data_IF_783731573134
#
_entry.id   IF_783731573134
#
_cell.length_a   1.000
_cell.length_b   1.000
_cell.length_c   1.000
_cell.angle_alpha   90.00
_cell.angle_beta   90.00
_cell.angle_gamma   90.00
#
_symmetry.space_group_name_H-M   'P 1'
#
loop_
_entity.id
_entity.type
_entity.pdbx_description
1 polymer ?
#
# COMPACT_ATOMS: atom_id res chain seq x y z
N UNK A 1 -2.52 9.57 -59.89
CA UNK A 1 -1.09 9.72 -58.94
C UNK A 1 -1.82 8.68 -57.62
N UNK A 2 -1.65 7.54 -57.37
CA UNK A 2 -1.62 6.79 -55.71
C UNK A 2 -1.06 7.47 -54.67
N UNK A 3 -1.00 8.14 -53.83
CA UNK A 3 0.11 8.79 -52.89
C UNK A 3 0.42 7.64 -52.34
N UNK A 4 1.29 6.89 -52.42
CA UNK A 4 1.78 5.55 -51.43
C UNK A 4 1.37 6.10 -50.07
N UNK A 5 1.36 5.02 -49.64
CA UNK A 5 0.66 5.39 -47.92
C UNK A 5 1.61 5.67 -46.68
N UNK A 6 1.44 6.77 -46.47
CA UNK A 6 2.43 7.35 -45.16
C UNK A 6 1.58 6.81 -43.76
N UNK A 7 2.77 6.76 -43.02
CA UNK A 7 2.60 6.53 -41.53
C UNK A 7 1.90 8.18 -41.14
N UNK A 8 2.04 9.47 -41.61
CA UNK A 8 1.38 10.82 -41.33
C UNK A 8 0.09 10.47 -42.09
N UNK A 9 0.00 9.94 -43.29
CA UNK A 9 -1.61 9.92 -44.15
C UNK A 9 -2.69 8.96 -42.72
N UNK A 10 -1.83 8.28 -41.81
CA UNK A 10 -3.07 6.97 -41.01
C UNK A 10 -4.23 7.99 -40.41
N UNK A 11 -5.21 6.58 -40.33
CA UNK A 11 -6.60 7.66 -39.46
C UNK A 11 -5.82 7.40 -37.85
N UNK A 12 -6.43 8.35 -37.01
CA UNK A 12 -5.67 8.13 -35.25
C UNK A 12 -5.90 6.81 -34.97
N UNK A 13 -7.02 5.95 -35.37
CA UNK A 13 -7.54 5.22 -34.69
C UNK A 13 -6.56 3.53 -35.17
N UNK A 14 -6.08 3.45 -36.07
CA UNK A 14 -5.13 3.19 -37.09
C UNK A 14 -3.68 3.20 -36.29
N UNK A 15 -3.07 4.57 -36.28
CA UNK A 15 -1.95 4.75 -35.20
C UNK A 15 -1.99 4.37 -33.94
N UNK A 16 -2.77 4.64 -33.20
CA UNK A 16 -3.46 3.60 -31.68
C UNK A 16 -3.11 2.65 -31.43
N UNK A 17 -3.79 1.53 -32.93
CA UNK A 17 -3.81 0.00 -33.11
C UNK A 17 -2.50 -0.17 -32.99
N UNK A 18 -1.30 0.74 -33.91
CA UNK A 18 -0.27 0.17 -34.37
C UNK A 18 0.70 0.78 -32.70
N UNK A 19 0.42 1.80 -32.67
CA UNK A 19 1.14 2.10 -30.97
C UNK A 19 0.75 1.31 -29.53
N UNK A 20 -0.43 0.28 -29.77
CA UNK A 20 -0.62 -0.47 -28.77
C UNK A 20 0.22 -1.77 -28.64
N UNK A 21 0.71 -2.11 -30.03
CA UNK A 21 1.86 -3.32 -30.11
C UNK A 21 3.27 -2.87 -29.68
N UNK A 22 3.27 -1.35 -29.41
CA UNK A 22 4.91 -1.52 -29.35
C UNK A 22 4.90 -1.08 -27.71
N UNK A 23 6.16 -1.06 -27.50
CA UNK A 23 6.53 -0.70 -26.23
C UNK A 23 6.82 0.96 -26.25
N UNK A 24 6.68 1.28 -24.61
CA UNK A 24 6.86 2.58 -24.83
C UNK A 24 8.71 3.54 -25.08
N UNK A 25 9.65 2.63 -25.44
CA UNK A 25 10.60 3.13 -25.84
C UNK A 25 10.52 2.91 -27.53
N UNK A 26 9.88 1.99 -27.75
CA UNK A 26 9.18 2.22 -29.41
C UNK A 26 8.57 3.25 -29.79
N UNK A 27 7.64 3.65 -28.80
CA UNK A 27 6.51 4.80 -28.65
C UNK A 27 7.19 6.18 -28.81
N UNK A 28 8.09 5.81 -28.06
CA UNK A 28 8.97 7.53 -27.96
C UNK A 28 10.09 7.68 -29.09
N UNK A 29 10.36 6.67 -29.66
CA UNK A 29 11.17 6.52 -30.88
C UNK A 29 10.26 6.56 -32.36
N UNK A 30 8.69 6.57 -32.25
CA UNK A 30 8.01 6.86 -33.07
C UNK A 30 7.56 7.85 -32.82
N UNK A 31 7.92 8.56 -31.80
CA UNK A 31 7.13 9.98 -31.70
C UNK A 31 8.37 11.20 -32.27
N UNK A 32 9.54 10.46 -32.18
CA UNK A 32 10.60 11.48 -32.71
C UNK A 32 10.79 11.59 -34.68
N UNK A 33 9.90 10.38 -35.45
CA UNK A 33 9.74 10.55 -36.77
C UNK A 33 9.22 11.54 -37.56
N UNK A 34 8.13 12.02 -36.86
CA UNK A 34 7.69 13.69 -37.62
C UNK A 34 6.53 14.10 -36.76
N UNK A 35 6.46 15.64 -36.84
CA UNK A 35 5.45 15.99 -35.83
C UNK A 35 3.92 15.64 -36.11
N UNK A 36 3.31 14.74 -37.10
CA UNK A 36 1.90 14.68 -37.10
C UNK A 36 1.66 12.74 -36.62
N UNK A 37 2.93 12.22 -36.89
CA UNK A 37 2.96 10.68 -36.31
C UNK A 37 3.09 11.27 -34.43
N UNK A 38 3.53 11.96 -34.54
CA UNK A 38 4.11 12.70 -32.56
C UNK A 38 2.63 12.68 -32.46
N UNK A 39 1.88 13.63 -32.44
CA UNK A 39 0.58 13.72 -32.09
C UNK A 39 -0.09 12.55 -32.07
N UNK A 40 -0.10 12.07 -32.66
CA UNK A 40 -0.95 11.16 -33.19
C UNK A 40 -0.71 9.92 -32.39
N UNK A 41 0.63 9.44 -32.08
CA UNK A 41 1.31 8.48 -31.30
C UNK A 41 1.25 8.86 -29.60
N UNK A 42 0.65 10.53 -29.12
CA UNK A 42 1.24 10.77 -27.99
C UNK A 42 -0.20 10.49 -27.09
N UNK A 43 -1.47 10.20 -27.51
CA UNK A 43 -2.62 9.49 -27.39
C UNK A 43 -2.57 8.46 -26.41
N UNK A 44 -4.12 8.65 -25.88
CA UNK A 44 -4.41 7.01 -25.92
C UNK A 44 -3.58 6.53 -24.94
N UNK A 45 -2.96 4.97 -25.66
CA UNK A 45 -2.11 4.07 -25.07
C UNK A 45 -0.79 4.63 -24.42
N UNK A 46 -0.17 5.27 -24.98
CA UNK A 46 1.03 6.10 -24.92
C UNK A 46 1.02 7.13 -23.26
N UNK A 47 -0.34 7.66 -23.41
CA UNK A 47 -0.72 8.51 -21.87
C UNK A 47 -0.94 7.43 -20.80
N UNK A 48 -1.64 6.47 -21.09
CA UNK A 48 -1.79 5.15 -20.43
C UNK A 48 -0.77 4.32 -19.84
N UNK A 49 0.53 4.38 -20.02
CA UNK A 49 1.85 4.71 -19.40
C UNK A 49 2.47 5.29 -18.19
N UNK A 50 1.39 6.43 -17.91
CA UNK A 50 1.80 7.31 -17.35
C UNK A 50 0.97 7.15 -15.77
N UNK A 51 -0.08 6.13 -16.02
CA UNK A 51 -1.23 6.56 -15.14
C UNK A 51 -0.92 5.35 -13.86
N UNK A 52 -0.22 4.96 -14.22
CA UNK A 52 0.18 3.95 -13.18
C UNK A 52 1.42 3.66 -12.96
N UNK A 53 2.53 4.14 -12.06
CA UNK A 53 3.47 4.13 -11.89
C UNK A 53 4.45 3.49 -10.93
N UNK A 54 5.05 2.56 -10.43
CA UNK A 54 5.84 1.68 -9.55
C UNK A 54 7.08 2.51 -9.14
N UNK A 55 7.65 2.55 -8.05
CA UNK A 55 8.67 2.75 -7.55
C UNK A 55 9.17 2.34 -6.58
N UNK A 56 10.69 1.73 -6.85
CA UNK A 56 11.55 0.69 -6.04
C UNK A 56 11.51 1.99 -4.77
N UNK A 57 11.44 1.70 -3.40
CA UNK A 57 12.11 2.76 -2.57
C UNK A 57 13.64 2.47 -1.94
N UNK A 58 14.08 1.25 -2.24
CA UNK A 58 15.20 1.62 -1.68
C UNK A 58 16.67 1.04 -2.78
N UNK A 59 15.79 1.28 -4.19
CA UNK A 59 16.82 1.58 -5.17
C UNK A 59 16.82 3.14 -5.40
N UNK A 60 18.23 3.87 -5.02
CA UNK A 60 18.12 5.18 -5.39
C UNK A 60 18.33 5.57 -6.67
N UNK A 61 18.88 5.11 -7.94
CA UNK A 61 18.39 5.23 -9.34
C UNK A 61 17.24 5.56 -9.66
N UNK A 62 16.58 4.80 -9.15
CA UNK A 62 14.99 4.47 -9.33
C UNK A 62 14.26 5.84 -8.57
N UNK A 63 14.99 6.03 -7.74
CA UNK A 63 14.13 7.45 -7.09
C UNK A 63 14.86 8.72 -8.04
N UNK A 64 15.93 8.95 -8.16
CA UNK A 64 16.57 9.93 -8.64
C UNK A 64 15.42 9.99 -10.31
N UNK A 65 15.35 8.71 -10.77
CA UNK A 65 14.30 8.44 -12.43
C UNK A 65 12.92 9.03 -11.83
N UNK A 66 12.47 8.69 -10.43
CA UNK A 66 11.13 9.30 -10.32
C UNK A 66 10.93 10.53 -10.35
N UNK A 67 11.98 11.49 -9.32
CA UNK A 67 12.29 12.79 -9.56
C UNK A 67 12.22 13.28 -11.12
N UNK A 68 12.88 12.73 -11.95
CA UNK A 68 13.17 13.29 -13.38
C UNK A 68 11.50 13.32 -14.01
N UNK A 69 10.99 11.97 -13.57
CA UNK A 69 9.83 11.88 -14.36
C UNK A 69 8.73 12.55 -13.93
N UNK A 70 8.15 12.76 -12.60
CA UNK A 70 7.70 13.75 -11.93
C UNK A 70 7.86 15.56 -12.24
N UNK A 71 9.07 15.64 -12.35
CA UNK A 71 9.41 16.98 -13.36
C UNK A 71 8.78 16.90 -14.08
N UNK A 72 8.78 16.55 -15.77
CA UNK A 72 7.91 16.64 -16.63
C UNK A 72 6.66 16.68 -16.56
N UNK A 73 5.91 17.94 -16.58
CA UNK A 73 4.77 18.24 -16.39
C UNK A 73 3.40 17.22 -16.79
N UNK A 74 3.83 17.12 -18.06
CA UNK A 74 3.02 17.13 -19.87
C UNK A 74 2.75 14.75 -18.77
N UNK A 75 3.59 14.32 -17.85
CA UNK A 75 3.42 12.76 -17.70
C UNK A 75 3.21 12.61 -16.54
N UNK A 76 3.23 14.01 -15.73
CA UNK A 76 3.01 13.56 -14.13
C UNK A 76 1.50 14.06 -13.63
N UNK A 77 0.82 14.82 -14.84
CA UNK A 77 -0.28 15.29 -14.41
C UNK A 77 -1.42 14.05 -15.44
N UNK A 78 -0.99 13.14 -15.56
CA UNK A 78 -1.80 11.55 -15.90
C UNK A 78 -1.60 10.83 -14.78
N UNK A 79 -0.78 10.69 -13.54
CA UNK A 79 -0.60 9.88 -12.94
C UNK A 79 -2.08 9.38 -12.25
N UNK A 80 -2.55 8.48 -11.90
CA UNK A 80 -3.95 7.93 -10.90
C UNK A 80 -3.44 6.95 -9.48
N UNK A 81 -2.21 6.67 -10.11
CA UNK A 81 -2.01 5.36 -9.00
C UNK A 81 -0.20 4.84 -9.01
N UNK A 82 0.19 5.49 -8.01
CA UNK A 82 1.65 5.03 -7.41
C UNK A 82 2.13 4.25 -6.38
N UNK A 83 2.31 2.66 -6.80
CA UNK A 83 3.12 2.04 -5.90
C UNK A 83 4.41 2.19 -5.80
N UNK A 84 4.78 2.03 -4.20
CA UNK A 84 5.78 2.06 -3.56
C UNK A 84 6.14 0.82 -3.08
N UNK A 85 7.37 -0.03 -3.86
CA UNK A 85 7.75 -1.00 -3.59
C UNK A 85 9.19 -1.56 -3.04
N UNK A 86 8.87 -1.85 -1.49
CA UNK A 86 10.02 -2.36 -0.66
C UNK A 86 10.33 -3.61 -0.85
N UNK A 87 11.90 -3.33 -0.94
CA UNK A 87 12.44 -5.19 -1.68
C UNK A 87 13.10 -5.54 -0.09
N UNK A 88 13.01 -6.84 0.00
CA UNK A 88 13.45 -7.66 0.62
C UNK A 88 14.88 -7.82 1.34
N UNK A 89 15.93 -7.81 -0.36
CA UNK A 89 16.80 -8.02 -0.17
C UNK A 89 17.75 -7.09 0.34
N UNK A 90 17.25 -5.87 0.37
CA UNK A 90 18.20 -4.77 0.46
C UNK A 90 18.10 -4.03 2.36
N UNK A 91 17.24 -4.81 3.19
CA UNK A 91 17.34 -4.47 4.39
C UNK A 91 18.20 -4.68 5.17
N UNK A 92 19.22 -5.96 5.03
CA UNK A 92 20.11 -6.62 5.89
C UNK A 92 21.26 -5.37 5.65
N UNK A 93 21.84 -4.51 6.94
CA UNK A 93 23.32 -4.36 7.36
C UNK A 93 23.48 -2.89 6.72
N UNK A 94 23.09 -2.45 5.84
CA UNK A 94 24.37 -0.81 5.63
C UNK A 94 23.94 0.46 5.35
N UNK A 95 22.40 0.05 5.62
CA UNK A 95 21.78 1.71 5.27
C UNK A 95 21.55 3.20 5.73
N UNK A 96 22.09 3.17 7.45
CA UNK A 96 21.69 4.45 8.37
C UNK A 96 22.06 5.67 7.18
N UNK A 97 23.57 6.11 6.80
CA UNK A 97 23.70 6.94 5.86
C UNK A 97 22.99 7.04 4.39
N UNK A 98 21.97 6.22 4.11
CA UNK A 98 21.49 6.30 2.79
C UNK A 98 20.15 6.46 2.99
N UNK A 99 19.64 6.42 4.17
CA UNK A 99 18.30 6.55 4.64
C UNK A 99 17.68 8.29 4.31
N UNK A 100 18.51 8.91 4.73
CA UNK A 100 18.23 10.44 5.01
C UNK A 100 18.01 10.91 3.22
N UNK A 101 18.96 10.65 2.47
CA UNK A 101 19.10 10.87 1.16
C UNK A 101 17.50 10.43 0.45
N UNK A 102 17.69 8.94 0.81
CA UNK A 102 16.32 8.50 0.04
C UNK A 102 15.05 8.45 0.31
N UNK A 103 14.88 9.22 1.57
CA UNK A 103 13.62 10.49 2.18
C UNK A 103 13.46 11.42 1.36
N UNK A 104 14.55 12.11 1.10
CA UNK A 104 14.50 13.66 0.65
C UNK A 104 14.17 13.33 -1.02
N UNK A 105 14.43 12.44 -1.42
CA UNK A 105 14.34 12.23 -2.91
C UNK A 105 12.97 12.11 -3.04
N UNK A 106 12.22 10.62 -2.21
CA UNK A 106 11.26 10.34 -1.90
C UNK A 106 10.02 11.62 -2.32
N UNK A 107 10.50 12.30 -0.89
CA UNK A 107 9.48 13.50 -0.95
C UNK A 107 9.45 14.70 -1.63
N UNK A 108 10.80 14.63 -2.28
CA UNK A 108 10.54 15.53 -3.72
C UNK A 108 9.96 15.12 -4.98
N UNK A 109 10.07 13.83 -5.10
CA UNK A 109 9.36 13.19 -5.99
C UNK A 109 7.77 13.12 -5.48
N UNK A 110 7.44 12.89 -5.12
CA UNK A 110 5.88 12.96 -4.34
C UNK A 110 5.03 14.37 -4.14
N UNK A 111 6.13 15.42 -4.33
CA UNK A 111 5.81 16.80 -3.85
C UNK A 111 5.70 17.40 -5.67
N UNK A 112 6.69 16.71 -6.51
CA UNK A 112 6.43 17.28 -7.93
C UNK A 112 5.40 16.58 -8.46
N UNK A 113 4.92 15.21 -8.10
CA UNK A 113 3.52 14.75 -8.44
C UNK A 113 2.24 15.55 -7.86
N UNK A 114 2.21 15.54 -6.82
CA UNK A 114 1.57 16.53 -6.25
C UNK A 114 1.00 17.91 -7.02
N UNK A 115 2.54 18.61 -7.03
CA UNK A 115 2.22 19.80 -7.84
C UNK A 115 1.79 19.22 -8.91
N UNK A 116 1.79 18.57 -9.98
CA UNK A 116 1.39 18.49 -10.99
C UNK A 116 0.28 17.62 -11.83
N UNK A 117 -0.29 17.58 -10.20
CA UNK A 117 -1.64 16.49 -10.28
C UNK A 117 -2.80 17.63 -10.56
N UNK A 118 -3.94 17.20 -11.47
CA UNK A 118 -4.77 18.46 -11.86
C UNK A 118 -5.33 18.16 -10.64
N UNK A 119 -5.60 16.97 -9.48
CA UNK A 119 -6.77 17.32 -8.11
C UNK A 119 -5.67 18.21 -7.15
N UNK A 120 -4.57 19.01 -7.28
CA UNK A 120 -3.71 18.90 -6.40
C UNK A 120 -3.17 18.41 -4.79
N UNK A 121 -3.54 17.02 -5.37
CA UNK A 121 -3.22 16.15 -4.32
C UNK A 121 -2.86 14.74 -5.29
N UNK A 122 -2.09 13.99 -3.93
CA UNK A 122 -1.62 12.28 -4.73
C UNK A 122 -2.67 11.30 -5.22
N UNK A 123 -3.02 11.14 -5.93
CA UNK A 123 -4.81 10.31 -6.17
C UNK A 123 -4.81 9.46 -5.23
N UNK A 124 -3.81 8.29 -5.52
CA UNK A 124 -3.87 6.76 -5.09
C UNK A 124 -2.08 6.31 -4.39
N UNK A 125 -2.16 6.22 -3.71
CA UNK A 125 -0.86 5.76 -3.23
C UNK A 125 -0.75 4.07 -2.37
N UNK A 126 -0.28 2.97 -2.81
CA UNK A 126 0.03 1.86 -2.43
C UNK A 126 1.01 1.42 -2.14
N UNK A 127 1.30 0.87 -0.62
CA UNK A 127 2.55 0.40 -0.47
C UNK A 127 2.31 -1.58 -0.75
N UNK A 128 4.02 -1.74 -1.05
CA UNK A 128 3.65 -3.17 -1.67
C UNK A 128 5.32 -3.61 -0.76
N UNK A 129 4.98 -4.60 -0.53
CA UNK A 129 7.10 -5.67 -0.31
C UNK A 129 7.04 -6.59 -1.44
N UNK A 130 7.80 -6.42 -2.45
CA UNK A 130 8.53 -6.83 -3.21
C UNK A 130 9.23 -8.01 -2.68
N UNK A 131 8.39 -9.54 -2.72
CA UNK A 131 9.19 -10.82 -2.35
C UNK A 131 9.67 -11.98 -3.32
N UNK A 132 10.04 -11.80 -4.49
CA UNK A 132 10.77 -12.49 -5.38
C UNK A 132 12.11 -12.69 -4.98
N UNK A 133 12.04 -13.67 -4.00
CA UNK A 133 13.54 -15.00 -4.26
C UNK A 133 13.03 -15.13 -6.23
N UNK A 134 13.95 -15.12 -7.00
CA UNK A 134 13.58 -15.06 -8.19
C UNK A 134 13.41 -16.57 -8.51
N UNK A 135 12.02 -17.02 -8.98
CA UNK A 135 11.37 -18.31 -9.44
C UNK A 135 11.89 -18.60 -10.56
N UNK A 136 13.13 -19.14 -10.63
CA UNK A 136 13.58 -19.74 -12.02
C UNK A 136 13.37 -21.24 -11.38
N UNK A 137 12.18 -21.63 -11.80
CA UNK A 137 11.93 -23.04 -12.29
C UNK A 137 11.55 -24.26 -11.40
N UNK A 138 10.47 -24.06 -10.43
CA UNK A 138 10.48 -25.63 -9.58
C UNK A 138 10.22 -26.68 -10.24
N UNK A 139 10.98 -27.28 -10.26
CA UNK A 139 10.76 -28.74 -10.79
C UNK A 139 9.93 -29.79 -9.75
N UNK A 140 9.53 -30.72 -10.26
CA UNK A 140 8.45 -31.50 -8.96
C UNK A 140 9.56 -32.30 -7.91
N UNK A 141 10.84 -31.85 -7.62
CA UNK A 141 11.52 -32.91 -6.81
C UNK A 141 11.92 -32.07 -5.90
N UNK A 142 11.82 -31.12 -5.58
CA UNK A 142 12.56 -30.38 -4.32
C UNK A 142 11.74 -30.03 -2.97
N UNK A 143 11.01 -31.11 -2.64
CA UNK A 143 10.77 -31.32 -0.30
C UNK A 143 11.83 -31.13 -0.02
N UNK A 144 13.12 -30.78 -0.34
CA UNK A 144 14.15 -30.39 0.57
C UNK A 144 14.15 -28.87 0.37
N UNK A 145 13.92 -28.21 -0.55
CA UNK A 145 13.69 -26.26 -0.36
C UNK A 145 12.16 -26.05 0.37
N UNK A 146 11.13 -27.40 0.53
CA UNK A 146 10.04 -27.44 1.51
C UNK A 146 10.75 -26.95 2.66
N UNK A 147 11.50 -27.75 3.09
CA UNK A 147 11.81 -28.49 4.16
C UNK A 147 12.72 -26.91 5.00
N UNK A 148 13.70 -26.41 4.19
CA UNK A 148 14.42 -25.55 4.46
C UNK A 148 13.79 -24.25 4.34
N UNK A 149 12.86 -23.99 3.50
CA UNK A 149 12.06 -22.39 3.43
C UNK A 149 11.15 -22.71 5.18
N UNK A 150 10.81 -24.38 5.38
CA UNK A 150 10.34 -23.97 6.97
C UNK A 150 11.65 -23.55 8.50
N UNK A 151 12.63 -23.83 7.91
CA UNK A 151 14.06 -23.68 9.05
C UNK A 151 14.09 -21.78 8.53
N UNK A 152 13.87 -21.45 7.55
CA UNK A 152 14.15 -20.36 7.30
C UNK A 152 12.87 -18.74 7.47
N UNK A 153 12.10 -20.02 7.66
CA UNK A 153 10.06 -18.71 7.76
C UNK A 153 10.77 -18.05 8.69
N UNK A 154 10.96 -18.19 9.96
CA UNK A 154 11.19 -17.12 11.06
C UNK A 154 11.70 -15.73 11.00
N UNK A 155 13.13 -16.14 9.77
CA UNK A 155 13.60 -15.16 9.62
C UNK A 155 13.39 -14.22 8.05
N UNK A 156 12.77 -15.05 7.33
CA UNK A 156 12.07 -14.63 6.18
C UNK A 156 10.69 -13.82 6.62
N UNK A 157 10.27 -13.82 7.45
CA UNK A 157 8.72 -13.30 8.30
C UNK A 157 9.35 -12.14 9.12
N UNK A 158 10.51 -12.30 9.67
CA UNK A 158 10.94 -10.80 10.77
C UNK A 158 11.54 -9.84 9.55
N UNK A 159 12.12 -10.31 8.47
CA UNK A 159 12.22 -9.65 7.29
C UNK A 159 11.23 -8.84 6.69
N UNK A 160 10.06 -9.64 6.32
CA UNK A 160 9.14 -8.67 5.94
C UNK A 160 8.64 -8.02 6.76
N UNK A 161 7.91 -8.08 8.07
CA UNK A 161 7.71 -7.68 8.76
C UNK A 161 8.26 -5.71 9.27
N UNK A 162 9.57 -5.74 9.49
CA UNK A 162 10.70 -4.85 8.75
C UNK A 162 10.67 -3.77 7.82
N UNK A 163 10.96 -4.76 7.08
CA UNK A 163 10.51 -3.75 5.57
C UNK A 163 9.29 -3.42 5.30
N UNK A 164 7.98 -3.81 5.56
CA UNK A 164 6.65 -2.95 5.67
C UNK A 164 6.53 -1.98 6.59
N UNK A 165 7.10 -2.37 8.24
CA UNK A 165 7.26 -1.05 8.78
C UNK A 165 8.15 -0.25 8.45
N UNK A 166 9.45 -0.45 7.79
CA UNK A 166 10.50 0.90 7.27
C UNK A 166 9.63 1.52 6.37
N UNK A 167 9.00 0.81 5.35
CA UNK A 167 8.36 1.81 4.38
C UNK A 167 7.07 2.22 4.28
N UNK A 168 6.25 1.89 5.36
CA UNK A 168 5.10 2.39 5.65
C UNK A 168 5.96 3.42 6.74
N UNK A 169 6.48 3.99 7.75
CA UNK A 169 7.21 4.74 8.71
C UNK A 169 7.62 6.00 7.38
N UNK A 170 8.44 5.50 6.47
CA UNK A 170 9.59 6.10 5.49
C UNK A 170 8.61 6.89 4.81
N UNK A 171 7.83 6.53 3.99
CA UNK A 171 6.49 7.04 3.62
C UNK A 171 5.68 7.90 3.92
N UNK A 172 5.27 7.80 5.10
CA UNK A 172 4.04 8.27 5.91
C UNK A 172 4.44 9.73 6.70
N UNK A 173 5.51 9.34 6.91
CA UNK A 173 6.72 10.63 7.64
C UNK A 173 6.80 11.46 5.90
N UNK A 174 7.67 11.69 5.68
CA UNK A 174 7.37 11.93 4.19
C UNK A 174 6.57 12.79 4.04
N UNK A 175 5.09 11.86 3.79
CA UNK A 175 4.20 12.35 3.50
C UNK A 175 4.02 13.72 4.42
N UNK A 176 3.77 13.41 5.51
CA UNK A 176 3.69 14.37 6.78
C UNK A 176 4.16 15.75 6.67
N UNK A 177 5.32 15.65 6.52
CA UNK A 177 7.05 16.10 6.57
C UNK A 177 6.39 17.32 5.32
N UNK A 178 5.85 16.99 4.21
CA UNK A 178 5.39 17.73 3.10
C UNK A 178 4.06 18.33 2.93
N UNK A 179 3.43 17.51 4.19
CA UNK A 179 2.06 18.23 3.76
C UNK A 179 1.41 17.85 2.65
N UNK A 180 1.56 16.48 2.49
CA UNK A 180 1.16 16.09 0.79
C UNK A 180 -0.56 15.16 0.92
N UNK A 181 -1.10 16.12 0.17
CA UNK A 181 -2.79 15.56 0.45
C UNK A 181 -2.97 14.21 -0.09
N UNK A 182 -3.64 13.28 -0.04
CA UNK A 182 -3.52 11.83 -0.55
C UNK A 182 -5.67 11.77 -0.44
N UNK A 183 -5.90 10.63 -1.84
CA UNK A 183 -7.02 10.56 -2.08
C UNK A 183 -7.30 8.91 -1.46
N UNK A 184 -6.60 8.44 -2.00
CA UNK A 184 -6.65 6.87 -1.88
C UNK A 184 -4.99 6.63 -1.14
N UNK A 185 -5.31 5.67 -0.31
CA UNK A 185 -4.36 4.68 0.32
C UNK A 185 -4.39 3.52 1.07
N UNK A 186 -3.63 2.34 0.45
CA UNK A 186 -3.57 1.24 0.49
C UNK A 186 -2.39 1.13 1.33
N UNK A 187 -2.06 0.12 2.51
CA UNK A 187 -1.13 -0.07 3.30
C UNK A 187 -1.16 -1.47 2.89
N UNK A 188 -0.43 -2.29 2.51
CA UNK A 188 -0.93 -3.44 1.76
C UNK A 188 -2.09 -4.72 1.91
N UNK A 189 -2.97 -3.68 1.37
CA UNK A 189 -4.56 -4.44 1.26
C UNK A 189 -4.78 -5.09 0.29
N UNK A 190 -3.61 -5.45 -0.79
CA UNK A 190 -3.83 -5.77 -1.87
C UNK A 190 -2.72 -7.24 -2.14
N UNK A 191 -2.84 -7.63 -1.03
CA UNK A 191 -1.14 -9.33 -0.99
C UNK A 191 -1.71 -9.81 -0.39
N UNK A 192 -1.50 -11.00 -0.52
CA UNK A 192 -1.19 -12.21 0.40
C UNK A 192 -0.45 -12.51 1.13
N UNK A 193 0.03 -12.12 2.24
CA UNK A 193 1.05 -12.34 3.00
C UNK A 193 1.95 -11.44 3.58
N UNK A 194 1.36 -10.12 3.14
CA UNK A 194 2.35 -8.60 3.63
C UNK A 194 1.11 -7.96 4.29
N UNK A 195 1.75 -7.24 5.84
CA UNK A 195 0.69 -7.21 6.63
C UNK A 195 1.42 -6.20 7.55
N UNK A 196 0.94 -4.85 8.05
CA UNK A 196 1.53 -4.03 9.14
C UNK A 196 1.25 -4.57 9.79
N UNK A 197 2.26 -4.28 11.24
CA UNK A 197 2.31 -4.63 12.59
C UNK A 197 1.54 -3.33 13.16
N UNK A 198 0.48 -3.67 14.03
CA UNK A 198 -0.60 -2.35 14.60
C UNK A 198 -0.15 -1.62 15.64
N UNK A 199 1.37 -1.53 15.89
CA UNK A 199 2.08 -0.81 17.08
C UNK A 199 3.14 0.29 16.03
N UNK A 200 3.06 -0.12 14.56
CA UNK A 200 3.67 0.90 13.86
C UNK A 200 2.95 2.38 13.71
N UNK A 201 1.41 2.09 13.49
CA UNK A 201 0.12 3.31 13.22
C UNK A 201 0.68 3.83 14.54
N UNK A 202 0.84 3.86 15.81
CA UNK A 202 1.03 4.30 17.16
C UNK A 202 2.86 5.17 17.01
N UNK A 203 2.86 4.27 16.75
CA UNK A 203 4.93 5.18 16.72
C UNK A 203 4.78 5.77 15.56
N UNK A 204 4.05 5.69 14.33
CA UNK A 204 3.85 6.61 13.44
C UNK A 204 3.43 8.42 13.78
N UNK A 205 2.10 8.13 14.49
CA UNK A 205 1.60 8.91 14.73
C UNK A 205 1.54 10.16 15.69
N UNK A 206 3.36 9.30 17.24
CA UNK A 206 3.94 9.68 18.05
C UNK A 206 4.77 10.65 17.46
N UNK A 207 5.21 10.46 15.72
CA UNK A 207 6.28 11.12 15.44
C UNK A 207 5.80 12.08 14.25
N UNK A 208 4.82 12.00 14.12
CA UNK A 208 4.53 12.69 12.52
C UNK A 208 2.77 13.03 12.75
N UNK A 209 2.61 14.31 12.03
CA UNK A 209 0.89 15.01 12.34
C UNK A 209 0.73 14.82 10.47
N UNK A 210 -0.50 13.67 10.62
CA UNK A 210 -1.25 13.33 9.20
C UNK A 210 -2.30 13.83 8.76
N UNK A 211 -2.60 14.85 9.80
CA UNK A 211 -4.06 15.23 9.76
C UNK A 211 -4.06 16.19 8.61
N UNK A 212 -3.52 17.05 8.03
CA UNK A 212 -3.37 17.59 6.59
C UNK A 212 -3.60 16.81 5.56
N UNK A 213 -2.96 15.85 5.70
CA UNK A 213 -2.24 14.98 4.57
C UNK A 213 -3.72 13.80 4.37
N UNK A 214 -4.31 13.78 5.61
CA UNK A 214 -4.83 12.43 5.35
C UNK A 214 -6.83 13.07 5.37
N UNK A 215 -6.85 14.43 5.52
CA UNK A 215 -8.33 14.87 5.89
C UNK A 215 -9.22 15.06 4.44
N UNK A 216 -8.36 14.79 3.49
CA UNK A 216 -9.16 14.92 1.62
C UNK A 216 -9.38 13.09 2.02
N UNK A 217 -8.38 12.03 2.34
CA UNK A 217 -8.83 10.62 2.20
C UNK A 217 -10.41 10.22 1.56
N UNK A 218 -10.60 9.68 0.41
CA UNK A 218 -12.05 8.84 0.56
C UNK A 218 -11.49 7.19 0.14
N UNK A 219 -10.67 6.73 0.15
CA UNK A 219 -10.43 5.16 0.49
C UNK A 219 -9.04 5.10 1.13
N UNK A 220 -9.23 3.91 2.13
CA UNK A 220 -7.97 3.49 3.06
C UNK A 220 -8.20 1.93 3.31
N UNK A 221 -7.37 1.55 2.66
CA UNK A 221 -7.02 0.05 2.96
C UNK A 221 -5.77 -0.36 3.37
N UNK A 222 -5.89 -0.86 4.64
CA UNK A 222 -4.94 -1.84 5.36
C UNK A 222 -4.59 -3.32 6.02
N UNK A 223 -3.88 -3.80 5.56
CA UNK A 223 -3.74 -5.11 6.10
C UNK A 223 -2.79 -5.17 7.13
N UNK A 224 -3.32 -5.64 8.48
CA UNK A 224 -3.00 -5.56 9.89
C UNK A 224 -2.78 -7.10 10.39
N UNK A 225 -1.83 -7.18 11.26
CA UNK A 225 -0.70 -8.14 12.24
C UNK A 225 -1.23 -7.80 13.35
N UNK A 226 -0.68 -8.90 14.27
CA UNK A 226 -0.41 -8.93 16.11
C UNK A 226 0.98 -9.01 15.97
N UNK A 227 1.95 -9.30 15.59
CA UNK A 227 3.19 -10.39 15.35
C UNK A 227 4.03 -9.71 16.07
N UNK A 228 4.65 -10.30 16.97
CA UNK A 228 5.63 -10.30 18.23
C UNK A 228 6.81 -11.24 17.88
N UNK A 229 7.75 -11.14 17.33
CA UNK A 229 9.08 -12.31 17.00
C UNK A 229 9.83 -12.53 18.27
N UNK A 230 9.74 -11.23 19.20
CA UNK A 230 10.65 -11.06 20.23
C UNK A 230 10.73 -10.67 21.90
N UNK A 231 9.01 -10.05 21.95
CA UNK A 231 9.01 -9.61 23.37
C UNK A 231 7.85 -10.62 24.16
N UNK A 232 8.96 -11.40 25.06
CA UNK A 232 8.26 -12.55 26.22
C UNK A 232 8.06 -11.22 27.29
N UNK A 233 7.79 -9.99 26.98
CA UNK A 233 7.48 -9.40 28.03
C UNK A 233 6.48 -8.47 27.82
N UNK A 234 6.19 -8.21 26.62
CA UNK A 234 5.30 -6.79 26.32
C UNK A 234 4.09 -7.59 26.12
N UNK A 235 3.65 -9.12 25.70
CA UNK A 235 2.22 -9.92 25.69
C UNK A 235 1.85 -9.97 27.00
N UNK A 236 1.96 -9.42 27.98
CA UNK A 236 1.06 -9.67 29.52
C UNK A 236 -0.15 -8.52 29.62
N UNK A 237 0.20 -7.69 28.89
CA UNK A 237 -0.65 -6.46 29.36
C UNK A 237 -1.63 -5.78 28.29
N UNK A 238 -3.15 -5.98 28.82
CA UNK A 238 -4.07 -6.09 28.26
C UNK A 238 -3.90 -4.28 27.87
N UNK A 239 -2.92 -3.31 28.12
CA UNK A 239 -2.91 -2.37 28.43
C UNK A 239 -2.10 -1.55 26.34
N UNK A 240 -1.40 -3.21 25.85
CA UNK A 240 -0.62 -2.68 25.02
C UNK A 240 -1.82 -3.21 23.71
N UNK A 241 -2.44 -4.09 23.24
CA UNK A 241 -3.17 -4.37 22.71
C UNK A 241 -4.38 -3.17 22.76
N UNK A 242 -4.70 -2.32 23.61
CA UNK A 242 -5.57 -1.07 23.83
C UNK A 242 -4.36 0.03 22.87
N UNK A 243 -3.28 -0.04 23.90
CA UNK A 243 -2.71 1.10 22.41
C UNK A 243 -3.00 0.77 21.27
N UNK A 244 -2.17 -0.30 20.82
CA UNK A 244 -2.51 -0.49 19.22
C UNK A 244 -3.70 -0.12 18.52
N UNK A 245 -4.60 -0.77 19.05
CA UNK A 245 -6.42 -0.30 18.51
C UNK A 245 -6.25 1.08 18.90
N UNK A 246 -5.92 1.49 19.65
CA UNK A 246 -5.78 3.34 19.69
C UNK A 246 -5.28 3.94 18.96
N UNK A 247 -4.16 3.52 18.16
CA UNK A 247 -3.75 4.16 17.01
C UNK A 247 -4.24 4.03 15.87
N UNK A 248 -5.27 3.39 15.82
CA UNK A 248 -5.89 2.54 14.56
C UNK A 248 -6.90 3.78 14.55
N UNK A 249 -7.88 4.08 15.79
CA UNK A 249 -8.81 4.60 16.24
C UNK A 249 -8.49 5.75 15.33
N UNK A 250 -7.39 6.46 15.87
CA UNK A 250 -6.63 7.89 15.95
C UNK A 250 -6.81 7.67 14.54
N UNK A 251 -5.64 6.87 13.60
CA UNK A 251 -5.46 7.31 12.22
C UNK A 251 -6.95 7.61 11.39
N UNK A 252 -7.93 6.64 11.82
CA UNK A 252 -9.11 6.65 11.19
C UNK A 252 -9.95 7.90 11.23
N UNK A 253 -9.61 8.69 12.65
CA UNK A 253 -10.55 10.18 12.71
C UNK A 253 -9.30 10.50 12.03
N UNK A 254 -8.45 11.24 11.52
CA UNK A 254 -7.97 11.59 10.70
C UNK A 254 -8.40 11.92 9.41
N UNK A 255 -9.16 10.80 8.68
CA UNK A 255 -9.55 10.52 7.55
C UNK A 255 -11.46 10.80 7.55
N UNK A 256 -11.05 12.45 7.71
CA UNK A 256 -12.85 12.94 7.82
C UNK A 256 -13.84 13.05 5.72
N UNK A 257 -13.01 12.23 5.32
CA UNK A 257 -14.14 12.15 4.34
C UNK A 257 -13.89 10.97 3.54
N UNK A 258 -13.83 9.85 4.42
CA UNK A 258 -13.50 8.39 4.14
C UNK A 258 -15.03 7.80 3.51
N UNK A 259 -14.86 7.18 2.48
CA UNK A 259 -16.01 6.81 1.58
C UNK A 259 -15.63 5.42 1.51
N UNK A 260 -14.94 4.72 1.38
CA UNK A 260 -14.70 3.22 1.11
C UNK A 260 -13.46 2.72 2.59
N UNK A 261 -13.11 2.02 3.49
CA UNK A 261 -12.81 1.30 4.39
C UNK A 261 -12.62 -0.14 4.01
N UNK A 262 -11.15 -0.82 4.24
CA UNK A 262 -10.79 -1.97 3.77
C UNK A 262 -9.49 -2.31 5.06
N UNK A 263 -10.48 -3.08 5.93
CA UNK A 263 -9.83 -3.96 6.75
C UNK A 263 -9.18 -5.49 6.83
N UNK A 264 -7.73 -5.56 6.23
CA UNK A 264 -7.79 -6.86 6.56
C UNK A 264 -7.03 -7.47 7.53
N UNK A 265 -7.48 -8.36 8.30
CA UNK A 265 -6.32 -8.98 9.47
C UNK A 265 -5.71 -10.07 9.48
N UNK A 266 -4.59 -9.93 9.17
CA UNK A 266 -3.93 -11.69 8.89
C UNK A 266 -3.37 -12.23 10.03
N UNK A 267 -3.95 -13.23 10.45
CA UNK A 267 -3.68 -14.25 11.57
C UNK A 267 -2.71 -15.19 10.77
N UNK A 268 -1.05 -15.29 11.43
CA UNK A 268 0.01 -16.33 11.31
C UNK A 268 -0.68 -17.35 11.35
N UNK A 269 -0.84 -18.61 10.18
CA UNK A 269 -1.44 -19.71 10.91
C UNK A 269 -0.59 -20.65 12.11
N UNK A 270 -1.38 -20.97 13.29
CA UNK A 270 -0.77 -21.80 14.27
C UNK A 270 -0.15 -22.73 14.24
N UNK A 271 0.26 -23.10 12.80
CA UNK A 271 1.42 -24.79 12.82
C UNK A 271 2.96 -23.86 12.96
N UNK A 272 3.56 -23.05 12.90
CA UNK A 272 4.32 -21.96 12.86
C UNK A 272 5.03 -21.58 14.76
N UNK A 273 4.02 -21.10 15.40
CA UNK A 273 4.79 -20.93 16.43
C UNK A 273 4.34 -21.18 18.16
N UNK A 274 3.08 -22.26 18.05
CA UNK A 274 2.79 -23.05 19.06
C UNK A 274 4.04 -22.99 20.36
N UNK A 275 4.29 -22.08 21.19
CA UNK A 275 4.75 -22.48 22.34
C UNK A 275 4.38 -21.17 22.89
N UNK A 276 3.97 -21.63 24.05
CA UNK A 276 2.98 -20.71 25.34
C UNK A 276 2.07 -19.54 25.23
N UNK A 277 0.76 -20.02 25.83
CA UNK A 277 -0.08 -19.26 26.31
C UNK A 277 -0.43 -17.58 26.32
N UNK A 278 -0.27 -17.23 24.94
CA UNK A 278 -0.01 -15.47 24.89
C UNK A 278 -1.56 -15.14 24.09
N UNK A 279 -1.53 -16.46 23.51
CA UNK A 279 -2.99 -16.13 22.36
C UNK A 279 -4.44 -15.92 22.81
N UNK A 280 -4.38 -16.29 24.33
CA UNK A 280 -5.52 -15.61 24.71
C UNK A 280 -5.51 -14.17 24.72
N UNK A 281 -4.92 -13.32 25.71
CA UNK A 281 -4.70 -11.98 25.44
C UNK A 281 -5.12 -11.51 24.12
N UNK A 282 -3.98 -11.44 23.29
CA UNK A 282 -4.04 -10.92 21.50
C UNK A 282 -5.10 -11.38 20.75
N UNK A 283 -5.82 -12.56 21.13
CA UNK A 283 -7.38 -12.71 20.66
C UNK A 283 -8.75 -11.73 21.20
N UNK A 284 -8.33 -11.46 22.49
CA UNK A 284 -9.10 -10.96 23.01
C UNK A 284 -9.31 -9.10 22.71
N UNK A 285 -7.91 -8.74 22.51
CA UNK A 285 -7.41 -7.64 22.14
C UNK A 285 -7.99 -7.74 20.62
N UNK A 286 -8.07 -8.50 19.70
CA UNK A 286 -8.47 -8.65 17.92
C UNK A 286 -9.69 -8.61 18.46
N UNK A 287 -10.62 -9.32 19.33
CA UNK A 287 -11.70 -9.27 19.24
C UNK A 287 -12.98 -7.81 19.48
N UNK A 288 -11.92 -6.85 20.27
CA UNK A 288 -12.12 -5.25 20.77
C UNK A 288 -12.09 -4.41 19.68
N UNK A 289 -11.74 -4.96 18.55
CA UNK A 289 -11.24 -3.73 17.60
C UNK A 289 -12.28 -3.18 16.83
N UNK A 290 -13.95 -3.82 16.59
CA UNK A 290 -14.59 -3.23 16.30
C UNK A 290 -15.10 -2.27 17.00
N UNK A 291 -15.58 -3.17 18.64
CA UNK A 291 -15.99 -2.67 20.01
C UNK A 291 -15.45 -0.69 19.60
N UNK A 292 -14.47 -0.95 19.87
CA UNK A 292 -13.37 0.40 19.89
C UNK A 292 -13.27 1.40 18.33
N UNK A 293 -13.28 0.88 17.71
CA UNK A 293 -13.60 1.52 16.10
C UNK A 293 -15.29 2.59 16.53
N UNK A 294 -16.11 1.49 17.17
CA UNK A 294 -17.38 1.92 16.82
C UNK A 294 -17.83 2.69 18.26
N UNK A 295 -17.00 2.72 19.34
CA UNK A 295 -16.72 4.21 20.32
C UNK A 295 -15.97 5.12 20.13
N UNK A 296 -15.01 5.06 19.26
CA UNK A 296 -13.76 6.36 19.34
C UNK A 296 -14.30 7.11 17.84
N UNK A 297 -14.78 6.46 16.36
CA UNK A 297 -14.46 6.82 15.31
C UNK A 297 -16.02 7.00 15.17
N UNK A 298 -16.16 8.04 13.93
CA UNK A 298 -17.32 8.70 13.49
C UNK A 298 -17.06 8.70 11.96
N UNK A 299 -17.94 7.89 11.43
CA UNK A 299 -17.69 8.15 9.72
C UNK A 299 -19.08 8.37 8.95
N UNK A 300 -19.07 9.75 8.77
CA UNK A 300 -19.72 10.58 8.42
C UNK A 300 -20.78 10.78 6.96
N UNK A 301 -19.62 10.01 5.95
CA UNK A 301 -19.37 9.53 4.94
C UNK A 301 -18.85 8.00 4.22
N UNK A 302 -18.90 7.44 5.11
CA UNK A 302 -18.18 6.23 5.02
C UNK A 302 -19.99 4.93 3.99
N UNK A 303 -19.43 4.82 2.92
CA UNK A 303 -20.14 4.19 1.85
C UNK A 303 -20.08 2.70 1.91
N UNK A 304 -19.08 2.33 2.03
CA UNK A 304 -18.46 0.91 1.34
C UNK A 304 -17.59 0.55 2.67
N UNK A 305 -17.87 -0.84 3.23
CA UNK A 305 -16.85 -1.67 4.13
C UNK A 305 -16.64 -2.58 3.90
N UNK A 306 -15.26 -2.97 3.88
CA UNK A 306 -14.35 -4.46 3.42
C UNK A 306 -13.85 -5.39 4.83
N UNK A 307 -14.72 -6.33 5.53
CA UNK A 307 -13.66 -6.83 6.74
C UNK A 307 -13.46 -8.12 5.95
N UNK A 308 -11.82 -8.24 6.44
CA UNK A 308 -11.28 -9.34 5.70
C UNK A 308 -10.43 -10.08 7.12
N UNK A 309 -10.74 -11.39 7.18
CA UNK A 309 -10.16 -11.90 8.45
C UNK A 309 -10.00 -11.70 10.10
N UNK A 310 -11.29 -10.70 10.39
CA UNK A 310 -11.53 -10.32 11.29
C UNK A 310 -12.00 -11.80 12.53
N UNK A 311 -11.44 -11.36 13.71
CA UNK A 311 -12.13 -12.31 15.03
C UNK A 311 -13.10 -10.86 15.73
N UNK A 312 -14.45 -11.28 16.24
CA UNK A 312 -15.30 -10.69 16.54
C UNK A 312 -16.44 -11.59 17.21
N UNK A 313 -17.10 -10.59 18.23
CA UNK A 313 -18.65 -10.83 18.72
C UNK A 313 -19.47 -10.22 18.19
N UNK A 314 -20.63 -11.46 17.49
CA UNK A 314 -21.89 -10.92 17.30
C UNK A 314 -22.55 -9.52 17.30
N UNK A 315 -22.64 -9.52 18.81
CA UNK A 315 -23.31 -7.76 19.18
C UNK A 315 -22.03 -6.66 19.09
N UNK A 316 -20.95 -7.06 18.97
CA UNK A 316 -19.71 -5.85 18.71
C UNK A 316 -20.01 -5.64 16.97
N UNK A 317 -20.07 -6.55 16.19
CA UNK A 317 -20.44 -6.44 14.57
C UNK A 317 -21.54 -5.79 14.34
N UNK A 318 -22.71 -6.05 15.32
CA UNK A 318 -23.58 -5.57 14.81
C UNK A 318 -23.86 -4.18 15.38
N UNK A 319 -22.91 -3.60 16.47
CA UNK A 319 -23.05 -2.56 17.28
C UNK A 319 -22.24 -1.28 16.57
N UNK A 320 -21.15 -1.82 15.49
CA UNK A 320 -20.09 -1.24 14.88
C UNK A 320 -21.19 -0.57 13.40
N UNK A 321 -21.97 -1.56 12.70
CA UNK A 321 -22.55 -1.91 11.60
C UNK A 321 -24.07 -0.55 11.47
N UNK A 322 -24.44 -1.15 12.90
CA UNK A 322 -25.50 0.29 12.98
C UNK A 322 -24.79 1.90 13.37
N UNK A 323 -24.24 1.72 13.24
CA UNK A 323 -23.35 3.57 13.26
C UNK A 323 -23.04 3.54 12.28
N UNK A 324 -23.51 3.12 10.90
CA UNK A 324 -22.67 3.17 9.29
C UNK A 324 -23.83 3.30 8.58
N UNK A 325 -23.82 4.02 7.70
CA UNK A 325 -24.73 4.32 6.46
C UNK A 325 -23.98 3.64 5.44
N UNK A 326 -23.64 2.74 5.16
CA UNK A 326 -23.56 1.85 4.59
C UNK A 326 -24.35 1.30 2.42
N UNK A 327 -23.62 1.63 1.88
CA UNK A 327 -24.32 0.99 0.97
C UNK A 327 -23.56 -0.31 0.34
N UNK A 328 -22.58 -0.68 0.54
CA UNK A 328 -21.64 -1.86 0.14
C UNK A 328 -21.22 -2.01 1.69
N UNK A 329 -21.22 -3.58 2.08
CA UNK A 329 -21.08 -4.38 2.94
C UNK A 329 -20.37 -5.72 2.56
N UNK A 330 -19.12 -5.83 2.54
CA UNK A 330 -18.76 -7.49 2.08
C UNK A 330 -17.86 -7.79 3.44
N UNK A 331 -17.77 -9.19 3.67
CA UNK A 331 -17.06 -9.79 4.67
C UNK A 331 -16.68 -11.05 4.18
N UNK A 332 -15.02 -11.48 4.22
CA UNK A 332 -14.91 -13.07 3.65
C UNK A 332 -13.74 -12.83 5.06
N UNK A 333 -14.06 -14.43 5.49
CA UNK A 333 -13.03 -15.01 6.46
C UNK A 333 -13.71 -14.23 8.03
N UNK A 334 -14.81 -13.89 8.26
CA UNK A 334 -15.04 -13.09 9.63
C UNK A 334 -15.63 -14.11 10.37
N UNK A 335 -14.78 -14.21 11.31
CA UNK A 335 -15.06 -15.33 13.04
C UNK A 335 -15.95 -14.58 13.84
N UNK A 336 -16.98 -15.26 14.38
CA UNK A 336 -17.80 -14.99 15.28
C UNK A 336 -17.73 -15.70 16.66
N UNK A 337 -17.35 -14.97 17.47
CA UNK A 337 -17.24 -16.39 18.98
C UNK A 337 -18.37 -16.03 19.71
N UNK A 338 -18.82 -16.92 20.33
CA UNK A 338 -19.80 -16.51 21.69
C UNK A 338 -19.51 -15.20 22.40
N UNK A 339 -20.76 -14.96 22.70
CA UNK A 339 -20.48 -13.91 23.82
C UNK A 339 -20.37 -14.18 25.60
N UNK A 340 -19.13 -13.80 26.20
CA UNK A 340 -19.34 -14.75 27.22
C UNK A 340 -19.88 -13.89 28.08
#
# INVERSE_FOLDING_TARGET
>A
MSSDPTLDGMPLEITESIVAFLPLADICSLRLTARNVSVKSSTGVFKSHFRNKRIALNDFDRLEQAVYIAGLQSCSSLLESLTLVADRAVFDGDLQQGGKTRAQLLGRALELFCLNSTRGCLPSISLVVDGRVKEDRYSPYDMAVYMDQQRQAPQNERSICETTAQSFNDTLQVIAKHNLPIEDLNIFGNLSGDSLHCDQVTSLLAKADLSTSLQGLKQLSMSLTYYDANDTVHTQQASFGKTMTQGICQLLQLCHSLKDLKIHWYTTPPSLFNRNGSRDATQSEEHQLLTRIAESCQFSSLERLTLRGIHTTAPALLLFLRLLQLRSFKMEEVHLSPSF
#
